data_IF_663988295329
#
_entry.id   IF_663988295329
#
_cell.length_a   1.000
_cell.length_b   1.000
_cell.length_c   1.000
_cell.angle_alpha   90.00
_cell.angle_beta   90.00
_cell.angle_gamma   90.00
#
_symmetry.space_group_name_H-M   'P 1'
#
loop_
_entity.id
_entity.type
_entity.pdbx_description
1 polymer ?
#
# COMPACT_ATOMS: atom_id res chain seq x y z
N UNK A 1 -26.98 -11.23 -0.61
CA UNK A 1 -25.70 -11.76 -0.89
C UNK A 1 -24.95 -10.81 -0.07
N UNK A 2 -23.94 -11.19 0.75
CA UNK A 2 -22.89 -10.18 1.43
C UNK A 2 -22.23 -9.73 0.63
N UNK A 3 -21.40 -8.44 0.73
CA UNK A 3 -20.49 -7.88 -0.62
C UNK A 3 -19.21 -8.37 0.14
N UNK A 4 -18.73 -9.20 -0.35
CA UNK A 4 -16.88 -9.32 0.46
C UNK A 4 -15.77 -8.19 -0.24
N UNK A 5 -15.18 -7.70 0.40
CA UNK A 5 -14.53 -6.71 -0.19
C UNK A 5 -13.07 -6.49 -0.13
N UNK A 6 -12.16 -7.35 -0.84
CA UNK A 6 -10.58 -7.69 -1.30
C UNK A 6 -9.95 -6.96 -1.74
N UNK A 7 -8.94 -6.13 -0.75
CA UNK A 7 -7.67 -5.61 -0.94
C UNK A 7 -6.19 -6.55 -1.01
N UNK A 8 -5.28 -5.85 -1.70
CA UNK A 8 -4.14 -7.06 -1.84
C UNK A 8 -3.24 -5.54 -2.53
N UNK A 9 -2.34 -5.50 -1.42
CA UNK A 9 -0.62 -5.48 -1.49
C UNK A 9 0.18 -6.47 -2.36
N UNK A 10 0.54 -5.75 -3.57
CA UNK A 10 1.18 -6.98 -4.36
C UNK A 10 2.90 -6.24 -4.14
N UNK A 11 3.58 -6.75 -2.90
CA UNK A 11 4.94 -6.47 -3.00
C UNK A 11 5.88 -7.44 -3.93
N UNK A 12 7.24 -7.22 -3.53
CA UNK A 12 8.13 -8.37 -4.36
C UNK A 12 8.36 -9.68 -3.61
N UNK A 13 8.31 -9.69 -2.60
CA UNK A 13 8.51 -11.11 -1.68
C UNK A 13 7.32 -11.42 -1.22
N UNK A 14 6.60 -10.37 -0.92
CA UNK A 14 5.21 -10.85 -0.50
C UNK A 14 4.45 -9.83 -0.50
N UNK A 15 2.95 -10.52 -0.68
CA UNK A 15 1.51 -9.62 -1.03
C UNK A 15 1.02 -10.00 0.67
N UNK A 16 0.62 -8.88 0.53
CA UNK A 16 -0.87 -8.56 2.13
C UNK A 16 -2.30 -9.17 1.49
N UNK A 17 -2.87 -9.95 1.39
CA UNK A 17 -4.21 -9.70 1.10
C UNK A 17 -5.31 -9.76 2.38
N UNK A 18 -6.32 -8.69 1.81
CA UNK A 18 -7.00 -7.82 3.06
C UNK A 18 -8.47 -8.36 2.94
N UNK A 19 -9.60 -9.31 3.56
CA UNK A 19 -10.83 -9.02 3.18
C UNK A 19 -11.74 -8.37 4.01
N UNK A 20 -12.54 -7.83 3.71
CA UNK A 20 -13.62 -7.47 4.78
C UNK A 20 -15.20 -7.58 4.27
N UNK A 21 -16.00 -7.37 5.04
CA UNK A 21 -17.54 -7.16 4.75
C UNK A 21 -17.80 -5.93 4.31
N UNK A 22 -18.97 -5.67 4.36
CA UNK A 22 -20.01 -4.90 4.41
C UNK A 22 -19.53 -3.08 5.43
N UNK A 23 -19.87 -4.13 6.75
CA UNK A 23 -19.33 -2.99 8.02
C UNK A 23 -18.17 -2.89 8.41
N UNK A 24 -17.39 -3.11 7.38
CA UNK A 24 -15.60 -3.08 7.69
C UNK A 24 -14.84 -4.27 8.39
N UNK A 25 -15.66 -5.00 8.97
CA UNK A 25 -15.39 -6.41 9.63
C UNK A 25 -14.32 -6.83 8.88
N UNK A 26 -13.02 -7.55 9.22
CA UNK A 26 -12.43 -8.01 8.70
C UNK A 26 -12.11 -10.02 8.73
N UNK A 27 -12.45 -10.08 7.49
CA UNK A 27 -12.45 -11.26 7.27
C UNK A 27 -11.78 -12.34 7.18
N UNK A 28 -10.18 -11.77 6.50
CA UNK A 28 -9.27 -12.42 6.03
C UNK A 28 -7.81 -10.83 6.24
N UNK A 29 -7.25 -11.60 6.77
CA UNK A 29 -5.57 -11.01 6.63
C UNK A 29 -4.75 -12.01 6.83
N UNK A 30 -3.79 -12.22 5.63
CA UNK A 30 -3.01 -13.11 5.39
C UNK A 30 -1.43 -12.40 4.44
N UNK A 31 -0.75 -12.27 5.16
CA UNK A 31 0.87 -12.67 4.17
C UNK A 31 1.01 -13.55 3.42
N UNK A 32 0.87 -13.41 2.06
CA UNK A 32 1.54 -14.73 1.33
C UNK A 32 2.92 -14.50 0.54
N UNK A 33 3.76 -15.24 0.49
CA UNK A 33 5.01 -15.17 -0.34
C UNK A 33 4.36 -14.78 -1.53
N UNK A 34 5.42 -14.67 -2.52
CA UNK A 34 5.39 -14.02 -3.42
C UNK A 34 5.58 -15.30 -4.39
N UNK A 35 5.34 -15.79 -4.17
CA UNK A 35 5.83 -17.73 -4.96
C UNK A 35 4.50 -18.55 -5.69
N UNK A 36 4.24 -18.84 -6.52
CA UNK A 36 3.54 -19.46 -7.45
C UNK A 36 2.60 -19.86 -6.66
N UNK A 37 2.87 -20.91 -6.11
CA UNK A 37 1.94 -21.78 -5.15
C UNK A 37 0.71 -20.93 -4.01
N UNK A 38 1.35 -20.32 -2.95
CA UNK A 38 0.86 -19.31 -2.22
C UNK A 38 -0.35 -18.88 -2.90
N UNK A 39 0.14 -18.06 -4.20
CA UNK A 39 -1.07 -17.33 -4.93
C UNK A 39 -2.12 -18.07 -5.30
N UNK A 40 -1.86 -19.34 -5.85
CA UNK A 40 -3.00 -20.19 -6.28
C UNK A 40 -3.67 -20.64 -5.21
N UNK A 41 -3.07 -20.56 -3.73
CA UNK A 41 -4.70 -21.08 -2.61
C UNK A 41 -5.59 -19.89 -2.57
N UNK A 42 -4.76 -18.50 -3.18
CA UNK A 42 -5.72 -17.56 -2.77
C UNK A 42 -6.85 -17.22 -4.14
N UNK A 43 -6.96 -18.14 -4.84
CA UNK A 43 -7.34 -18.10 -5.89
C UNK A 43 -9.12 -18.11 -5.98
N UNK A 44 -9.61 -17.26 -5.46
CA UNK A 44 -10.90 -16.75 -5.15
C UNK A 44 -10.83 -15.11 -6.36
N UNK A 45 -11.64 -14.91 -7.31
CA UNK A 45 -10.84 -13.90 -7.98
C UNK A 45 -10.01 -13.18 -8.63
N UNK A 46 -9.25 -13.80 -9.25
CA UNK A 46 -7.79 -12.77 -10.45
C UNK A 46 -8.80 -11.86 -11.48
N UNK A 47 -10.14 -10.80 -11.39
CA UNK A 47 -10.49 -9.99 -11.98
C UNK A 47 -10.03 -8.67 -11.32
N UNK A 48 -9.11 -7.95 -12.17
CA UNK A 48 -8.23 -6.56 -11.94
C UNK A 48 -9.50 -5.53 -11.43
N UNK A 49 -9.26 -5.45 -10.11
CA UNK A 49 -10.15 -4.78 -9.52
C UNK A 49 -10.82 -3.46 -10.65
N UNK A 50 -11.83 -3.38 -11.06
CA UNK A 50 -12.87 -2.89 -12.02
C UNK A 50 -13.01 -1.40 -11.22
N UNK A 51 -13.19 -1.63 -10.25
CA UNK A 51 -13.72 -0.42 -9.11
C UNK A 51 -12.89 -0.30 -8.21
N UNK A 52 -12.15 0.88 -8.77
CA UNK A 52 -11.01 1.40 -7.67
C UNK A 52 -11.80 3.46 -7.38
N UNK A 53 -11.80 4.26 -6.30
CA UNK A 53 -12.03 5.36 -6.26
C UNK A 53 -10.93 6.34 -7.24
N UNK A 54 -11.14 6.72 -8.12
CA UNK A 54 -10.21 7.21 -9.41
C UNK A 54 -9.63 8.67 -8.34
N UNK A 55 -10.77 9.30 -7.90
CA UNK A 55 -10.65 10.84 -7.61
C UNK A 55 -9.70 10.51 -6.14
N UNK A 56 -10.09 9.17 -5.12
CA UNK A 56 -9.06 9.30 -4.13
C UNK A 56 -7.73 8.83 -4.50
N UNK A 57 -7.57 8.21 -5.73
CA UNK A 57 -6.30 7.70 -6.46
C UNK A 57 -5.34 8.99 -6.88
N UNK A 58 -6.39 10.02 -7.55
CA UNK A 58 -5.68 11.10 -7.78
C UNK A 58 -5.41 12.01 -6.85
N UNK A 59 -6.11 11.98 -6.00
CA UNK A 59 -5.15 12.98 -4.68
C UNK A 59 -3.92 12.10 -4.24
N UNK A 60 -4.14 10.97 -3.87
CA UNK A 60 -2.59 10.61 -3.41
C UNK A 60 -1.85 10.11 -4.15
N UNK A 61 -1.74 10.29 -5.64
CA UNK A 61 -0.81 10.51 -6.42
C UNK A 61 -0.16 11.99 -6.49
N UNK A 62 -1.41 13.27 -6.22
CA UNK A 62 -0.77 14.43 -6.23
C UNK A 62 -0.24 14.66 -5.34
N UNK A 63 -0.78 14.50 -3.99
CA UNK A 63 -0.15 14.40 -3.07
C UNK A 63 1.67 13.88 -3.09
N UNK A 64 2.00 12.49 -3.69
CA UNK A 64 3.03 11.79 -3.76
C UNK A 64 3.97 12.84 -4.48
N UNK A 65 3.48 13.42 -5.61
CA UNK A 65 4.26 13.68 -6.75
C UNK A 65 4.68 15.34 -6.00
N UNK A 66 4.17 16.07 -5.02
CA UNK A 66 4.43 17.27 -4.37
C UNK A 66 5.01 17.06 -2.94
N UNK A 67 5.41 15.96 -2.63
CA UNK A 67 6.21 14.75 -1.42
C UNK A 67 7.63 15.04 -1.93
N UNK A 68 7.71 14.27 -3.36
CA UNK A 68 9.22 14.07 -4.42
C UNK A 68 9.99 15.27 -3.94
N UNK A 69 9.08 16.64 -4.04
CA UNK A 69 9.71 17.83 -4.29
C UNK A 69 10.22 18.90 -2.84
N UNK A 70 9.38 18.22 -2.14
CA UNK A 70 9.46 18.63 -0.18
C UNK A 70 10.07 17.74 0.53
N UNK A 71 9.78 16.59 0.69
CA UNK A 71 10.38 15.48 1.60
C UNK A 71 11.21 14.76 0.75
N UNK A 72 12.93 15.04 1.82
CA UNK A 72 13.56 14.13 1.35
C UNK A 72 13.36 12.54 1.31
N UNK A 73 13.15 12.01 2.20
CA UNK A 73 12.41 10.48 2.36
C UNK A 73 11.45 10.20 1.18
N UNK A 74 10.47 10.70 0.90
CA UNK A 74 9.97 10.33 -0.22
C UNK A 74 10.41 10.47 -1.69
N UNK A 75 11.48 11.76 -1.43
CA UNK A 75 12.55 12.07 -2.61
C UNK A 75 13.76 10.46 -2.80
N UNK A 76 14.08 10.00 -1.77
CA UNK A 76 14.42 9.25 -1.71
C UNK A 76 14.18 7.67 -2.44
N UNK A 77 13.07 7.83 -1.58
CA UNK A 77 11.96 6.35 -1.65
C UNK A 77 11.57 6.19 -3.46
N UNK A 78 11.13 7.45 -4.41
CA UNK A 78 10.76 7.37 -5.23
C UNK A 78 12.45 7.26 -6.41
N UNK A 79 13.42 8.09 -5.80
CA UNK A 79 14.74 7.93 -6.57
C UNK A 79 15.21 5.92 -6.44
N UNK A 80 15.13 5.57 -5.40
CA UNK A 80 15.02 4.21 -5.51
C UNK A 80 14.16 3.43 -6.73
N UNK A 81 13.17 3.55 -6.28
CA UNK A 81 12.37 2.89 -7.65
C UNK A 81 12.36 3.01 -8.77
N UNK A 82 13.07 4.58 -9.35
CA UNK A 82 13.18 4.78 -10.60
C UNK A 82 14.76 3.78 -10.69
N UNK A 83 15.82 4.05 -9.60
CA UNK A 83 16.98 2.69 -9.83
C UNK A 83 16.44 1.61 -10.04
N UNK A 84 15.45 1.10 -9.73
CA UNK A 84 14.66 -0.63 -9.56
C UNK A 84 14.48 -0.93 -11.14
N UNK A 85 14.65 0.25 -12.08
CA UNK A 85 13.74 0.38 -13.01
C UNK A 85 11.97 0.54 -13.34
N UNK A 86 11.51 1.21 -12.50
CA UNK A 86 10.43 1.25 -12.56
C UNK A 86 9.91 2.81 -13.21
N UNK A 87 9.12 2.38 -13.99
CA UNK A 87 8.32 3.98 -14.61
C UNK A 87 8.08 5.09 -13.87
N UNK A 88 8.13 6.60 -14.43
CA UNK A 88 7.55 7.43 -13.33
C UNK A 88 6.23 7.12 -12.63
N UNK A 89 5.21 7.01 -13.56
CA UNK A 89 4.13 7.16 -13.05
C UNK A 89 3.88 5.70 -11.94
N UNK A 90 4.92 4.79 -12.36
CA UNK A 90 4.84 3.51 -11.26
C UNK A 90 5.71 3.39 -10.11
N UNK A 91 6.79 4.87 -9.90
CA UNK A 91 7.60 4.79 -8.83
C UNK A 91 6.46 6.04 -8.02
N UNK A 92 5.95 6.95 -8.67
CA UNK A 92 5.10 7.80 -8.01
C UNK A 92 3.69 6.76 -7.29
N UNK A 93 3.11 6.03 -8.17
CA UNK A 93 1.89 5.08 -6.90
C UNK A 93 2.65 4.74 -6.03
N UNK A 94 3.96 3.54 -6.31
CA UNK A 94 4.28 3.07 -5.16
C UNK A 94 4.78 4.03 -3.85
N UNK A 95 4.85 5.15 -4.34
CA UNK A 95 5.25 6.37 -3.32
C UNK A 95 3.77 7.27 -2.73
N UNK A 96 2.72 7.14 -3.10
CA UNK A 96 1.18 7.14 -3.10
C UNK A 96 1.34 5.74 -1.84
N UNK A 97 1.19 4.64 -2.42
CA UNK A 97 0.90 3.17 -1.47
C UNK A 97 1.31 3.79 -0.32
N UNK A 98 3.17 4.06 -0.11
CA UNK A 98 3.80 3.90 0.88
C UNK A 98 3.31 5.13 1.82
N UNK A 99 2.44 6.22 1.73
CA UNK A 99 2.40 7.04 2.58
C UNK A 99 0.90 6.64 2.86
N UNK A 100 -0.07 6.15 2.37
CA UNK A 100 -1.09 5.49 2.36
C UNK A 100 -1.00 4.68 3.81
N UNK A 101 -0.03 4.01 4.00
CA UNK A 101 0.22 2.84 5.01
C UNK A 101 0.58 3.42 5.86
N UNK A 102 1.50 4.64 6.26
CA UNK A 102 1.93 5.37 7.04
C UNK A 102 0.57 6.07 7.61
N UNK A 103 -0.18 6.52 6.83
CA UNK A 103 -1.60 7.49 7.24
C UNK A 103 -2.24 6.22 8.02
N UNK A 104 -2.64 4.86 7.86
CA UNK A 104 -3.21 3.67 8.10
C UNK A 104 -2.41 3.31 9.46
N UNK A 105 -1.28 3.56 9.71
CA UNK A 105 -0.51 3.25 10.99
C UNK A 105 -0.67 4.25 11.90
N UNK A 106 -0.81 5.56 11.49
CA UNK A 106 -0.78 6.38 12.77
C UNK A 106 -2.70 6.71 13.24
N UNK A 107 -3.18 6.15 12.11
CA UNK A 107 -4.92 6.27 12.56
C UNK A 107 -4.96 5.32 13.33
N UNK A 108 -3.96 4.00 12.70
CA UNK A 108 -4.64 2.70 13.47
C UNK A 108 -4.22 2.74 15.07
N UNK A 109 -2.80 3.03 14.94
CA UNK A 109 -1.92 3.29 16.83
C UNK A 109 -2.71 4.43 17.57
N UNK A 110 -3.40 5.60 16.77
CA UNK A 110 -3.83 6.46 17.57
C UNK A 110 -2.62 8.04 18.00
N UNK A 111 -1.78 7.34 16.64
CA UNK A 111 -0.38 8.41 16.92
C UNK A 111 -0.15 9.68 15.84
N UNK A 112 0.50 10.52 16.81
CA UNK A 112 1.11 11.45 15.77
C UNK A 112 2.03 11.24 14.45
N UNK A 113 2.41 12.02 13.46
CA UNK A 113 3.30 11.74 12.79
C UNK A 113 4.67 12.22 13.22
N UNK A 114 5.82 11.05 13.35
CA UNK A 114 6.97 11.85 14.05
C UNK A 114 8.01 11.44 12.61
N UNK A 115 8.55 12.97 12.18
CA UNK A 115 9.63 12.82 11.26
C UNK A 115 10.94 11.88 11.62
N UNK A 116 11.53 11.37 12.68
CA UNK A 116 12.13 10.79 12.80
C UNK A 116 11.68 9.34 13.69
N UNK A 117 12.74 8.39 12.84
CA UNK A 117 12.88 7.11 13.33
C UNK A 117 12.44 7.15 15.15
N UNK A 118 11.15 6.80 15.43
CA UNK A 118 11.49 6.31 17.01
C UNK A 118 12.45 5.27 17.26
N UNK A 119 13.24 5.63 18.80
CA UNK A 119 13.99 4.80 19.03
C UNK A 119 13.83 3.39 19.01
N UNK A 120 12.95 3.28 19.51
CA UNK A 120 11.82 2.17 19.93
C UNK A 120 11.94 0.52 18.60
N UNK A 121 12.61 1.02 17.59
CA UNK A 121 13.23 0.10 16.75
C UNK A 121 14.58 -0.61 16.90
N UNK A 122 15.26 0.19 17.77
CA UNK A 122 16.99 -0.17 17.73
C UNK A 122 17.41 -1.20 18.61
N UNK A 123 16.09 -1.88 19.79
CA UNK A 123 16.54 -2.74 20.79
C UNK A 123 15.97 -4.25 20.06
#
# INVERSE_FOLDING_TARGET
MAAIWAGIDAGKTHHHCVAIDESGRRLLSRRVANDEPELLEIRGNLRRPQRYNRRLQRVLYTSALFSIRHCEESRRFYDRKRAEGKRHTQAVLALARRRVNVLWALLHDGRCYEPAPSARAAA
#
